data_IF_257528278444
#
_entry.id   IF_257528278444
#
_cell.length_a   1.000
_cell.length_b   1.000
_cell.length_c   1.000
_cell.angle_alpha   90.00
_cell.angle_beta   90.00
_cell.angle_gamma   90.00
#
_symmetry.space_group_name_H-M   'P 1'
#
loop_
_entity.id
_entity.type
_entity.pdbx_description
1 polymer ?
#
# COMPACT_ATOMS: atom_id res chain seq x y z
N UNK A 1 -11.02 -18.56 -6.63
CA UNK A 1 -11.39 -17.13 -7.81
C UNK A 1 -10.79 -16.01 -7.59
N UNK A 2 -10.19 -15.96 -8.93
CA UNK A 2 -9.60 -14.35 -8.92
C UNK A 2 -10.16 -13.54 -8.14
N UNK A 3 -10.03 -12.89 -7.35
CA UNK A 3 -10.92 -11.39 -7.10
C UNK A 3 -10.73 -10.28 -7.89
N UNK A 4 -11.50 -9.74 -8.55
CA UNK A 4 -11.49 -9.02 -9.69
C UNK A 4 -10.47 -7.40 -8.92
N UNK A 5 -9.47 -7.16 -9.55
CA UNK A 5 -8.98 -5.75 -9.36
C UNK A 5 -10.00 -4.90 -9.48
N UNK A 6 -10.28 -4.00 -8.50
CA UNK A 6 -11.11 -2.79 -8.02
C UNK A 6 -10.72 -1.29 -7.97
N UNK A 7 -10.29 -1.47 -7.78
CA UNK A 7 -9.53 0.11 -7.07
C UNK A 7 -7.97 0.53 -7.87
N UNK A 8 -8.20 1.62 -8.06
CA UNK A 8 -7.41 2.28 -9.08
C UNK A 8 -6.49 2.77 -8.68
N UNK A 9 -5.34 3.26 -8.74
CA UNK A 9 -4.23 3.66 -8.46
C UNK A 9 -3.64 5.00 -9.09
N UNK A 10 -3.23 6.39 -8.12
CA UNK A 10 -2.56 7.63 -9.24
C UNK A 10 -1.76 7.07 -10.34
N UNK A 11 -1.01 5.81 -10.41
CA UNK A 11 -0.42 5.57 -11.37
C UNK A 11 -1.08 4.95 -12.86
N UNK A 12 -2.62 4.36 -12.36
CA UNK A 12 -3.70 3.81 -13.11
C UNK A 12 -3.76 2.29 -13.02
N UNK A 13 -3.25 2.18 -12.25
CA UNK A 13 -3.00 0.34 -12.00
C UNK A 13 -4.46 0.04 -11.11
N UNK A 14 -5.08 -1.30 -11.29
CA UNK A 14 -5.99 -1.72 -10.69
C UNK A 14 -5.75 -2.62 -9.80
N UNK A 15 -5.40 -2.30 -8.51
CA UNK A 15 -5.46 -3.13 -7.26
C UNK A 15 -6.89 -4.10 -6.72
N UNK A 16 -6.52 -5.00 -5.70
CA UNK A 16 -7.64 -5.75 -5.54
C UNK A 16 -8.32 -5.66 -4.05
N UNK A 17 -7.20 -4.68 -3.61
CA UNK A 17 -7.88 -4.00 -2.05
C UNK A 17 -7.31 -2.28 -2.04
N UNK A 18 -8.43 -1.46 -1.28
CA UNK A 18 -8.33 -0.18 -0.93
C UNK A 18 -6.95 0.28 0.01
N UNK A 19 -6.57 -1.18 0.74
CA UNK A 19 -4.84 -0.88 1.47
C UNK A 19 -4.31 -0.71 0.47
N UNK A 20 -3.82 -1.99 -0.30
CA UNK A 20 -3.17 -1.81 -1.85
C UNK A 20 -3.08 -0.75 -2.50
N UNK A 21 -3.98 -0.27 -3.14
CA UNK A 21 -3.84 1.24 -3.63
C UNK A 21 -3.65 2.45 -2.75
N UNK A 22 -3.64 1.85 -1.61
CA UNK A 22 -3.10 3.32 -0.16
C UNK A 22 -1.35 2.70 -0.37
N UNK A 23 -0.64 1.81 -0.27
CA UNK A 23 0.36 1.41 -0.07
C UNK A 23 0.86 2.04 -1.47
N UNK A 24 0.40 1.20 -2.86
CA UNK A 24 1.18 1.73 -4.16
C UNK A 24 0.96 3.23 -4.14
N UNK A 25 -0.02 4.40 -3.87
CA UNK A 25 0.10 5.53 -3.89
C UNK A 25 0.84 5.89 -2.81
N UNK A 26 1.22 5.66 -1.68
CA UNK A 26 2.51 5.77 -0.43
C UNK A 26 3.52 6.01 -1.35
N UNK A 27 3.77 4.49 -2.06
CA UNK A 27 5.09 4.55 -2.50
C UNK A 27 5.48 5.43 -3.39
N UNK A 28 4.18 5.43 -4.81
CA UNK A 28 4.60 6.53 -5.87
C UNK A 28 4.65 8.04 -5.12
N UNK A 29 4.22 8.51 -4.49
CA UNK A 29 4.25 9.71 -3.77
C UNK A 29 5.60 10.43 -3.07
N UNK A 30 6.08 9.04 -2.52
CA UNK A 30 7.35 8.93 -2.25
C UNK A 30 8.42 9.09 -2.80
N UNK A 31 8.26 8.73 -4.04
CA UNK A 31 9.57 8.77 -5.13
C UNK A 31 9.78 7.02 -4.89
N UNK A 32 9.45 6.18 -4.63
CA UNK A 32 10.06 4.90 -4.68
C UNK A 32 9.54 3.93 -6.00
N UNK A 33 9.96 3.19 -6.81
CA UNK A 33 9.43 2.22 -7.63
C UNK A 33 8.99 1.00 -7.01
N UNK A 34 8.12 0.41 -7.75
CA UNK A 34 7.32 -0.60 -7.76
C UNK A 34 6.75 -1.47 -8.56
N UNK A 35 6.46 -2.96 -8.48
CA UNK A 35 5.84 -3.75 -8.98
C UNK A 35 4.95 -4.26 -8.36
N UNK A 36 3.81 -3.84 -9.03
CA UNK A 36 2.09 -4.96 -8.32
C UNK A 36 2.55 -6.93 -8.29
N UNK A 37 2.66 -7.47 -7.74
CA UNK A 37 2.57 -9.06 -7.60
C UNK A 37 3.97 -9.50 -8.81
N UNK A 38 4.77 -8.70 -8.72
CA UNK A 38 5.76 -9.71 -9.51
C UNK A 38 5.67 -11.16 -8.63
N UNK A 39 6.20 -12.22 -9.88
CA UNK A 39 6.63 -12.96 -9.13
C UNK A 39 7.86 -13.57 -8.43
N UNK A 40 7.45 -13.78 -7.28
CA UNK A 40 8.74 -14.44 -6.61
C UNK A 40 9.68 -15.40 -7.25
N UNK A 41 10.99 -15.33 -7.34
CA UNK A 41 11.89 -16.06 -8.48
C UNK A 41 12.26 -17.65 -7.51
N UNK A 42 11.52 -17.67 -6.62
CA UNK A 42 12.22 -18.71 -5.94
C UNK A 42 10.98 -19.43 -5.66
N UNK A 43 10.71 -20.86 -5.67
CA UNK A 43 9.66 -21.49 -5.61
C UNK A 43 9.05 -22.23 -4.15
N UNK A 44 7.94 -22.28 -3.72
CA UNK A 44 7.24 -22.11 -2.49
C UNK A 44 7.84 -23.81 -2.10
N UNK A 45 8.60 -24.83 -1.23
CA UNK A 45 8.12 -25.99 -0.90
C UNK A 45 7.22 -26.35 -0.52
N UNK A 46 5.86 -25.46 0.18
CA UNK A 46 4.69 -25.61 0.32
C UNK A 46 3.33 -25.28 -0.62
N UNK A 47 3.66 -25.31 -1.33
CA UNK A 47 2.97 -25.25 -2.89
C UNK A 47 3.60 -25.26 -4.41
N UNK A 48 2.93 -25.87 -5.02
CA UNK A 48 2.81 -25.76 -6.45
C UNK A 48 2.58 -24.80 -7.18
N UNK A 49 2.13 -23.67 -7.03
CA UNK A 49 1.72 -22.23 -7.28
C UNK A 49 2.76 -21.07 -7.20
N UNK A 50 2.50 -20.72 -8.00
CA UNK A 50 3.92 -19.43 -7.94
C UNK A 50 3.83 -18.37 -6.93
N UNK A 51 4.65 -17.96 -5.95
CA UNK A 51 4.87 -17.32 -4.98
C UNK A 51 4.81 -15.62 -5.90
N UNK A 52 3.55 -14.97 -5.24
CA UNK A 52 3.64 -13.00 -5.62
C UNK A 52 3.44 -12.74 -4.68
N UNK A 53 4.11 -11.98 -3.96
CA UNK A 53 3.94 -10.72 -2.99
C UNK A 53 3.13 -9.59 -3.73
N UNK A 54 2.73 -8.88 -2.65
CA UNK A 54 1.63 -8.17 -2.97
C UNK A 54 2.85 -6.69 -3.50
N UNK A 55 3.91 -6.50 -3.17
CA UNK A 55 4.55 -5.80 -3.73
C UNK A 55 6.28 -5.68 -3.99
N UNK A 56 6.92 -5.34 -5.23
CA UNK A 56 8.11 -5.66 -5.10
C UNK A 56 8.74 -4.11 -5.10
N UNK A 57 9.00 -3.21 -3.85
CA UNK A 57 9.39 -2.34 -4.11
C UNK A 57 11.56 -2.23 -4.31
N UNK A 58 11.90 -0.92 -5.18
CA UNK A 58 13.18 -0.67 -5.51
C UNK A 58 13.83 0.89 -5.35
N UNK A 59 15.03 0.91 -4.56
CA UNK A 59 15.36 2.18 -4.88
C UNK A 59 16.73 2.27 -5.14
N UNK A 60 17.24 2.25 -6.57
CA UNK A 60 19.02 2.22 -6.55
C UNK A 60 18.78 0.68 -6.38
N UNK A 61 20.32 0.05 -5.64
CA UNK A 61 20.48 -0.91 -5.34
C UNK A 61 19.24 -2.19 -4.11
N UNK A 62 18.93 -0.81 -3.51
CA UNK A 62 18.10 -1.56 -2.17
C UNK A 62 16.99 -2.31 -3.10
N UNK A 63 16.31 -3.22 -2.91
CA UNK A 63 15.48 -4.27 -2.90
C UNK A 63 14.69 -5.15 -1.88
N UNK A 64 13.01 -4.79 -1.49
CA UNK A 64 12.61 -5.20 -0.64
C UNK A 64 11.19 -5.62 -1.60
N UNK A 65 10.42 -7.03 -0.47
CA UNK A 65 9.55 -7.17 -0.97
C UNK A 65 8.18 -7.05 -0.27
N UNK A 66 7.31 -6.72 0.26
CA UNK A 66 6.05 -6.12 0.94
C UNK A 66 5.21 -7.21 0.55
N UNK A 67 4.22 -7.87 1.98
CA UNK A 67 3.04 -8.24 1.76
C UNK A 67 2.43 -7.67 2.83
N UNK A 68 1.03 -6.99 2.37
CA UNK A 68 -0.29 -6.57 3.01
C UNK A 68 -0.79 -7.63 3.39
N UNK A 69 -1.14 -7.95 4.78
CA UNK A 69 -2.29 -8.92 5.32
C UNK A 69 -3.62 -8.23 5.58
N UNK A 70 -5.00 -9.10 5.68
CA UNK A 70 -6.03 -8.59 5.68
C UNK A 70 -6.35 -9.28 7.25
N UNK A 71 -5.18 -9.09 8.01
CA UNK A 71 -5.55 -9.43 9.29
C UNK A 71 -5.23 -8.40 10.36
N UNK A 72 -5.34 -7.89 11.05
CA UNK A 72 -5.09 -7.24 12.29
C UNK A 72 -3.14 -7.93 13.15
N UNK A 73 -2.50 -6.69 13.43
CA UNK A 73 -1.09 -7.30 13.73
C UNK A 73 -1.57 -8.39 14.62
N UNK A 74 -2.32 -8.16 15.68
CA UNK A 74 -2.73 -9.51 16.50
C UNK A 74 -3.14 -10.95 15.77
N UNK A 75 -3.50 -11.01 14.75
CA UNK A 75 -3.73 -11.65 14.12
C UNK A 75 -5.42 -12.03 13.91
N UNK A 76 -6.07 -10.90 14.16
CA UNK A 76 -7.60 -11.04 14.01
C UNK A 76 -8.30 -10.49 13.08
N UNK A 77 -9.45 -10.87 12.49
CA UNK A 77 -10.07 -10.68 11.45
C UNK A 77 -11.19 -10.80 11.45
N UNK A 78 -12.33 -9.58 11.85
CA UNK A 78 -14.10 -10.26 11.73
C UNK A 78 -14.58 -11.10 10.35
N UNK A 79 -13.81 -10.78 9.29
CA UNK A 79 -14.00 -11.42 8.17
C UNK A 79 -14.07 -12.99 8.09
N UNK A 80 -13.08 -13.37 8.66
CA UNK A 80 -12.45 -14.81 8.67
C UNK A 80 -12.85 -15.58 9.97
N UNK A 81 -13.28 -16.67 9.70
CA UNK A 81 -13.56 -17.37 10.79
C UNK A 81 -12.38 -18.05 12.09
N UNK A 82 -11.93 -18.55 12.96
CA UNK A 82 -11.24 -19.08 13.50
C UNK A 82 -10.37 -20.03 12.83
N UNK A 83 -10.62 -20.89 12.13
CA UNK A 83 -9.95 -21.85 11.35
C UNK A 83 -9.12 -21.32 9.79
N UNK A 84 -10.00 -20.42 9.43
CA UNK A 84 -9.24 -19.60 8.16
C UNK A 84 -8.21 -18.58 8.77
N UNK A 85 -8.36 -18.04 10.13
CA UNK A 85 -7.52 -17.46 10.40
C UNK A 85 -5.80 -17.84 10.75
N UNK A 86 -6.11 -19.49 11.30
CA UNK A 86 -5.13 -20.81 11.90
C UNK A 86 -4.57 -21.09 10.59
N UNK A 87 -4.80 -20.98 9.63
CA UNK A 87 -4.39 -21.42 7.81
C UNK A 87 -3.83 -20.35 7.47
N UNK A 88 -4.39 -18.92 7.54
CA UNK A 88 -3.65 -17.59 6.79
C UNK A 88 -2.60 -17.31 7.88
N UNK A 89 -2.15 -17.67 9.16
CA UNK A 89 -1.10 -17.25 10.24
C UNK A 89 -0.50 -18.35 9.42
N UNK A 90 -0.60 -20.03 9.29
CA UNK A 90 0.31 -20.93 8.80
C UNK A 90 1.30 -20.20 7.57
N UNK A 91 0.13 -19.81 6.67
CA UNK A 91 0.63 -19.33 5.44
C UNK A 91 1.83 -17.77 5.56
N UNK A 92 1.16 -17.27 6.02
CA UNK A 92 2.01 -15.81 6.35
C UNK A 92 3.53 -16.74 7.02
N UNK A 93 3.62 -17.66 8.14
CA UNK A 93 5.05 -18.13 8.60
C UNK A 93 5.64 -19.10 7.43
N UNK A 94 5.12 -19.58 6.29
CA UNK A 94 5.33 -20.45 5.60
C UNK A 94 6.39 -19.25 4.71
N UNK A 95 5.55 -17.87 4.39
CA UNK A 95 6.11 -16.96 3.43
C UNK A 95 7.29 -16.24 4.20
N UNK A 96 7.42 -16.11 5.56
CA UNK A 96 8.71 -15.51 6.35
C UNK A 96 9.61 -16.71 6.02
N UNK A 97 9.39 -18.41 6.54
CA UNK A 97 10.26 -19.22 6.25
C UNK A 97 10.85 -18.99 4.49
N UNK A 98 10.42 -18.92 3.66
CA UNK A 98 10.90 -19.04 2.10
C UNK A 98 12.00 -17.40 2.14
N UNK A 99 11.26 -16.23 2.15
CA UNK A 99 12.20 -15.17 2.52
C UNK A 99 13.40 -15.55 3.04
N UNK A 100 13.38 -16.11 4.62
CA UNK A 100 14.78 -16.17 5.46
C UNK A 100 15.36 -17.41 4.56
N UNK A 101 15.54 -18.69 4.17
CA UNK A 101 15.23 -19.37 3.27
C UNK A 101 16.66 -18.49 2.89
N UNK A 102 15.89 -17.62 1.09
CA UNK A 102 16.60 -17.28 0.35
C UNK A 102 17.43 -15.79 0.35
N UNK A 103 17.62 -15.50 2.25
CA UNK A 103 17.52 -14.06 2.31
C UNK A 103 17.38 -12.83 1.55
N UNK A 104 16.50 -12.91 1.58
CA UNK A 104 15.34 -11.61 0.93
C UNK A 104 14.50 -11.31 2.04
N UNK A 105 14.71 -9.62 1.83
CA UNK A 105 13.99 -8.69 2.69
C UNK A 105 12.41 -8.75 2.11
N UNK A 106 11.85 -8.90 4.09
CA UNK A 106 10.70 -9.36 3.73
C UNK A 106 9.97 -7.74 4.48
N UNK A 107 9.15 -7.21 3.93
CA UNK A 107 8.44 -5.70 4.80
C UNK A 107 6.92 -6.42 5.12
N UNK A 108 6.54 -6.65 6.32
CA UNK A 108 4.96 -6.87 6.22
C UNK A 108 4.35 -5.87 7.16
N UNK A 109 2.74 -5.59 6.68
CA UNK A 109 1.97 -4.63 6.40
C UNK A 109 0.41 -5.52 7.01
N UNK A 110 -0.18 -4.60 8.00
CA UNK A 110 -1.42 -5.08 8.91
C UNK A 110 -2.64 -4.39 8.40
N UNK A 111 -3.59 -4.94 8.22
CA UNK A 111 -5.24 -3.97 8.07
C UNK A 111 -5.16 -3.44 9.21
N UNK A 112 -5.12 -3.32 10.56
CA UNK A 112 -5.06 -2.41 11.71
C UNK A 112 -3.80 -2.99 12.76
N UNK A 113 -2.70 -1.88 13.19
CA UNK A 113 -2.37 -2.20 14.26
C UNK A 113 -2.35 -1.75 15.96
N UNK A 114 -1.70 -2.32 16.77
CA UNK A 114 -2.17 -2.69 17.87
C UNK A 114 -2.35 -1.58 18.65
N UNK A 115 -1.29 -0.94 18.08
CA UNK A 115 -0.93 0.82 18.87
C UNK A 115 -1.96 2.09 18.33
N UNK A 116 -2.76 1.54 17.47
CA UNK A 116 -3.74 2.34 16.15
C UNK A 116 -3.28 3.33 15.79
N UNK A 117 -1.65 3.66 15.07
CA UNK A 117 -1.52 4.52 14.59
C UNK A 117 -1.14 3.85 12.72
N UNK A 118 -2.01 5.11 12.08
CA UNK A 118 -2.15 4.65 10.86
C UNK A 118 -1.02 3.80 9.77
N UNK A 119 -1.40 3.14 8.89
CA UNK A 119 -1.20 2.06 8.39
C UNK A 119 0.03 2.35 7.24
N UNK A 120 0.21 3.94 7.36
CA UNK A 120 1.50 4.54 6.34
C UNK A 120 2.58 4.91 7.16
N UNK A 121 2.03 5.08 8.50
CA UNK A 121 3.25 5.40 9.54
C UNK A 121 4.38 4.17 9.68
N UNK A 122 3.53 2.94 10.08
CA UNK A 122 4.62 1.74 10.35
C UNK A 122 5.16 1.58 8.49
N UNK A 123 4.50 1.82 7.40
CA UNK A 123 4.87 1.29 6.13
C UNK A 123 6.11 2.37 5.78
N UNK A 124 5.88 3.66 6.00
CA UNK A 124 7.42 4.76 6.07
C UNK A 124 8.43 3.99 6.70
N UNK A 125 8.13 3.62 8.36
CA UNK A 125 9.32 3.33 9.16
C UNK A 125 10.05 2.02 9.48
N UNK A 126 9.18 1.11 8.14
CA UNK A 126 9.48 -0.16 8.20
C UNK A 126 10.36 0.11 7.25
N UNK A 127 10.23 1.45 5.88
CA UNK A 127 11.07 1.35 4.18
C UNK A 127 12.22 1.95 4.92
N UNK A 128 12.33 2.74 5.92
CA UNK A 128 13.36 3.85 6.49
C UNK A 128 14.05 2.43 7.14
N UNK A 129 13.93 1.81 7.36
CA UNK A 129 14.69 0.44 8.35
C UNK A 129 15.47 -0.22 7.23
N UNK A 130 14.69 -0.18 6.10
CA UNK A 130 15.28 -1.44 5.25
C UNK A 130 15.96 -0.21 4.33
N UNK A 131 16.34 0.99 4.78
CA UNK A 131 17.42 1.61 3.97
C UNK A 131 17.09 2.92 3.32
N UNK A 132 15.12 2.71 2.85
CA UNK A 132 14.93 3.37 1.84
C UNK A 132 14.99 5.02 2.19
N UNK A 133 15.05 5.82 0.88
CA UNK A 133 15.02 7.00 1.22
C UNK A 133 13.47 8.17 0.87
N UNK A 134 12.94 8.31 1.13
CA UNK A 134 11.55 8.69 1.28
C UNK A 134 11.59 10.09 0.61
N UNK A 135 11.42 10.69 -0.68
CA UNK A 135 11.28 11.87 -1.41
C UNK A 135 10.20 12.26 -1.95
N UNK A 136 9.25 13.21 -1.33
CA UNK A 136 7.65 13.56 -2.19
C UNK A 136 8.19 13.53 -3.94
N UNK A 137 7.19 13.38 -4.42
CA UNK A 137 7.42 13.86 -5.72
C UNK A 137 7.33 14.82 -5.78
N UNK A 138 7.81 15.50 -7.18
CA UNK A 138 6.79 16.95 -7.27
C UNK A 138 5.49 17.00 -7.85
N UNK A 139 4.63 17.68 -7.15
CA UNK A 139 3.08 17.90 -7.27
C UNK A 139 2.60 18.29 -8.82
N UNK A 140 3.24 18.63 -9.80
CA UNK A 140 2.99 18.62 -10.96
C UNK A 140 3.25 17.51 -12.12
N UNK A 141 3.89 16.79 -11.65
CA UNK A 141 4.52 15.38 -11.64
C UNK A 141 3.08 15.05 -11.22
N UNK A 142 2.81 14.59 -10.01
CA UNK A 142 1.94 13.67 -9.94
C UNK A 142 0.53 14.18 -9.93
N UNK A 143 0.22 15.20 -10.26
CA UNK A 143 -1.21 15.90 -10.96
C UNK A 143 -1.25 15.45 -12.52
N UNK A 144 0.25 15.74 -13.09
CA UNK A 144 -0.02 15.21 -14.62
C UNK A 144 0.04 13.53 -14.61
N UNK A 145 0.07 12.50 -13.80
CA UNK A 145 -0.23 11.18 -14.09
C UNK A 145 -1.51 11.32 -13.43
N UNK A 146 -2.22 11.98 -12.48
CA UNK A 146 -3.73 11.54 -12.30
C UNK A 146 -4.63 11.72 -13.68
N UNK A 147 -3.96 12.74 -14.22
CA UNK A 147 -4.73 13.42 -15.40
C UNK A 147 -4.72 12.53 -16.42
N UNK A 148 -3.42 11.49 -16.81
CA UNK A 148 -2.90 11.06 -17.69
C UNK A 148 -3.68 9.65 -17.48
N UNK A 149 -4.02 9.16 -16.05
CA UNK A 149 -4.97 7.68 -15.48
C UNK A 149 -6.50 8.62 -15.82
N UNK A 150 -6.94 9.53 -15.90
CA UNK A 150 -8.18 9.79 -16.28
C UNK A 150 -9.25 10.34 -14.83
N UNK A 151 -8.03 10.71 -13.81
CA UNK A 151 -8.76 10.23 -12.19
C UNK A 151 -9.19 11.89 -11.94
N UNK A 152 -8.80 13.14 -12.85
CA UNK A 152 -9.13 14.09 -12.97
C UNK A 152 -10.37 14.84 -12.89
N UNK A 153 -11.03 13.70 -13.46
CA UNK A 153 -12.65 14.73 -13.23
C UNK A 153 -13.06 14.56 -11.43
N UNK A 154 -12.68 13.58 -10.99
CA UNK A 154 -12.96 13.52 -9.68
C UNK A 154 -12.06 14.43 -8.71
N UNK A 155 -10.75 14.56 -8.48
CA UNK A 155 -9.98 15.16 -8.23
C UNK A 155 -10.24 16.75 -8.26
N UNK A 156 -10.55 17.05 -9.91
CA UNK A 156 -11.27 18.75 -10.06
C UNK A 156 -12.51 18.61 -8.94
N UNK A 157 -13.29 17.87 -8.71
CA UNK A 157 -14.29 18.03 -8.29
C UNK A 157 -14.07 18.62 -6.72
N UNK A 158 -13.85 17.83 -6.32
CA UNK A 158 -12.98 18.30 -4.82
C UNK A 158 -12.16 19.52 -4.67
N UNK A 159 -11.27 19.60 -5.77
CA UNK A 159 -10.51 21.09 -5.61
C UNK A 159 -11.76 22.31 -5.56
N UNK A 160 -12.40 21.89 -6.74
CA UNK A 160 -13.99 22.99 -6.54
C UNK A 160 -14.34 22.86 -5.41
N UNK A 161 -15.01 22.21 -5.19
CA UNK A 161 -15.82 21.69 -3.52
C UNK A 161 -14.64 22.39 -2.56
N UNK A 162 -13.82 21.90 -2.08
CA UNK A 162 -12.88 22.94 -1.34
C UNK A 162 -12.47 23.99 -1.70
N UNK A 163 -12.22 24.74 -2.82
CA UNK A 163 -12.18 26.35 -3.06
C UNK A 163 -13.49 27.11 -2.53
N UNK A 164 -14.84 26.52 -3.20
CA UNK A 164 -15.85 26.78 -2.51
C UNK A 164 -16.06 26.76 -1.12
N UNK A 165 -15.83 25.82 -0.33
CA UNK A 165 -15.57 25.65 1.10
C UNK A 165 -14.94 26.82 1.84
N UNK A 166 -13.83 27.26 1.30
CA UNK A 166 -12.70 28.12 1.62
C UNK A 166 -13.06 29.21 1.44
N UNK A 167 -14.02 29.16 0.46
CA UNK A 167 -14.42 30.64 0.19
C UNK A 167 -15.60 31.31 1.09
N UNK A 168 -16.11 30.10 1.46
CA UNK A 168 -17.63 30.59 1.80
C UNK A 168 -17.19 31.01 3.49
N UNK A 169 -16.25 30.17 3.72
CA UNK A 169 -15.30 30.02 5.41
C UNK A 169 -15.01 31.71 5.59
N UNK A 170 -14.35 31.86 4.45
CA UNK A 170 -13.58 33.21 4.82
C UNK A 170 -14.81 34.54 4.23
N UNK A 171 -15.80 34.24 3.51
CA UNK A 171 -17.00 35.67 3.60
C UNK A 171 -17.93 35.10 5.32
N UNK A 172 -18.23 34.38 5.77
CA UNK A 172 -18.84 34.14 6.86
C UNK A 172 -18.28 34.78 8.30
N UNK A 173 -16.88 35.33 7.92
CA UNK A 173 -16.59 36.62 8.83
C UNK A 173 -16.07 35.76 10.37
N UNK A 174 -15.40 34.92 10.40
CA UNK A 174 -14.70 34.24 11.72
C UNK A 174 -14.07 35.06 11.82
N UNK A 175 -14.07 36.37 12.38
CA UNK A 175 -12.96 37.28 12.91
C UNK A 175 -12.76 36.53 14.09
N UNK A 176 -10.87 36.13 14.86
CA UNK A 176 -10.75 35.62 15.93
C UNK A 176 -11.24 36.46 16.67
N UNK A 177 -12.01 36.03 17.66
CA UNK A 177 -12.48 37.03 18.97
C UNK A 177 -11.28 36.22 19.93
#
# INVERSE_FOLDING_TARGET
QQRSKRVKTITGEYLRSVQEVQIANFLYLNGLDYEYERVYPFESPSSNKKYTPDFYITQGEHAVWLEHYALTESGYSNVFTPEQRAKYKKAINDKRALHKAHKTSLVETWSLYNDRRPLMDHLKESLEAEGFILKPRNLDEVYKKIVETGKDKYIIKLILFMMNFIEQYKTTGYDEA
#
